data_IF_908165620949
#
_entry.id   IF_908165620949
#
_cell.length_a   1.000
_cell.length_b   1.000
_cell.length_c   1.000
_cell.angle_alpha   90.00
_cell.angle_beta   90.00
_cell.angle_gamma   90.00
#
_symmetry.space_group_name_H-M   'P 1'
#
loop_
_entity.id
_entity.type
_entity.pdbx_description
1 polymer ?
#
# COMPACT_ATOMS: atom_id res chain seq x y z
N UNK A 1 41.09 6.57 9.62
CA UNK A 1 39.45 6.56 8.79
C UNK A 1 39.78 5.20 7.97
N UNK A 2 38.72 4.12 8.20
CA UNK A 2 38.29 2.74 7.43
C UNK A 2 37.97 3.12 5.80
N UNK A 3 38.96 2.87 4.84
CA UNK A 3 38.31 2.87 3.58
C UNK A 3 37.12 2.17 3.55
N UNK A 4 35.84 2.60 3.27
CA UNK A 4 34.81 1.44 2.90
C UNK A 4 35.34 0.51 2.07
N UNK A 5 34.80 -0.42 2.16
CA UNK A 5 35.05 -1.48 0.62
C UNK A 5 34.56 -1.52 -0.67
N UNK A 6 35.55 -1.00 -1.40
CA UNK A 6 35.36 -0.99 -3.35
C UNK A 6 35.40 -2.16 -3.86
N UNK A 7 34.37 -2.84 -4.03
CA UNK A 7 34.25 -3.93 -5.42
C UNK A 7 34.19 -4.02 -6.80
N UNK A 8 34.96 -4.66 -7.15
CA UNK A 8 35.02 -4.30 -8.91
C UNK A 8 34.12 -5.71 -9.41
N UNK A 9 33.72 -5.11 -10.36
CA UNK A 9 32.58 -6.12 -11.01
C UNK A 9 32.65 -5.39 -12.97
N UNK A 10 32.76 -6.62 -13.48
CA UNK A 10 32.40 -6.84 -15.07
C UNK A 10 30.97 -7.15 -15.41
N UNK A 11 30.70 -6.09 -16.26
CA UNK A 11 29.42 -5.83 -16.76
C UNK A 11 28.64 -6.93 -16.77
N UNK A 12 29.00 -8.75 -16.50
CA UNK A 12 28.21 -10.04 -15.92
C UNK A 12 28.06 -10.29 -15.14
N UNK A 13 28.67 -9.77 -14.07
CA UNK A 13 29.21 -9.80 -12.45
C UNK A 13 28.22 -8.71 -11.98
N UNK A 14 28.02 -7.56 -12.39
CA UNK A 14 27.12 -6.39 -12.22
C UNK A 14 25.84 -6.68 -12.42
N UNK A 15 25.46 -7.63 -13.29
CA UNK A 15 24.34 -7.96 -13.93
C UNK A 15 23.62 -8.83 -13.29
N UNK A 16 24.42 -9.90 -12.75
CA UNK A 16 24.34 -10.72 -11.26
C UNK A 16 23.87 -10.39 -10.40
N UNK A 17 24.70 -9.18 -9.82
CA UNK A 17 24.40 -8.35 -8.56
C UNK A 17 23.51 -8.15 -8.48
N UNK A 18 23.03 -7.66 -9.20
CA UNK A 18 21.58 -6.62 -9.49
C UNK A 18 20.32 -7.14 -9.63
N UNK A 19 20.40 -8.46 -10.28
CA UNK A 19 19.16 -9.58 -10.40
C UNK A 19 18.74 -9.26 -12.32
N UNK A 20 19.75 -8.32 -13.36
CA UNK A 20 19.60 -8.38 -14.21
C UNK A 20 20.16 -9.26 -15.69
N UNK A 21 19.48 -9.53 -16.57
CA UNK A 21 20.19 -9.53 -18.13
C UNK A 21 21.26 -8.88 -18.70
N UNK A 22 22.44 -9.07 -19.03
CA UNK A 22 23.22 -8.52 -19.68
C UNK A 22 22.40 -7.22 -21.21
N UNK A 23 21.70 -8.00 -21.46
CA UNK A 23 21.29 -7.17 -22.77
C UNK A 23 20.15 -6.34 -22.29
N UNK A 24 19.62 -6.58 -21.31
CA UNK A 24 19.04 -5.32 -20.45
C UNK A 24 19.22 -4.44 -19.95
N UNK A 25 20.30 -4.93 -19.20
CA UNK A 25 21.20 -3.50 -18.54
C UNK A 25 22.18 -2.66 -20.11
N UNK A 26 22.58 -3.72 -21.13
CA UNK A 26 23.04 -2.50 -22.25
C UNK A 26 22.02 -1.41 -22.81
N UNK A 27 20.81 -1.87 -22.88
CA UNK A 27 19.47 -1.18 -23.29
C UNK A 27 19.33 0.20 -22.34
N UNK A 28 19.52 0.22 -21.48
CA UNK A 28 19.22 0.76 -19.83
C UNK A 28 20.19 1.08 -18.93
N UNK A 29 21.36 1.38 -19.64
CA UNK A 29 22.18 1.45 -18.84
C UNK A 29 22.83 2.27 -17.63
N UNK A 30 22.34 3.26 -17.84
CA UNK A 30 22.98 4.98 -17.15
C UNK A 30 21.37 4.84 -16.18
N UNK A 31 20.46 3.82 -16.46
CA UNK A 31 19.13 4.02 -15.55
C UNK A 31 19.53 3.02 -14.00
N UNK A 32 19.84 2.24 -14.70
CA UNK A 32 20.57 0.99 -13.97
C UNK A 32 21.88 1.67 -13.14
N UNK A 33 22.72 2.39 -13.58
CA UNK A 33 23.89 2.79 -13.03
C UNK A 33 22.96 3.87 -12.11
N UNK A 34 22.15 4.27 -12.20
CA UNK A 34 21.71 5.41 -10.90
C UNK A 34 20.92 4.84 -10.15
N UNK A 35 20.51 3.85 -10.26
CA UNK A 35 20.13 2.96 -9.60
C UNK A 35 21.19 2.61 -8.40
N UNK A 36 22.06 2.21 -8.78
CA UNK A 36 23.11 1.94 -7.90
C UNK A 36 23.76 3.45 -7.09
N UNK A 37 23.74 4.30 -7.69
CA UNK A 37 24.61 5.45 -7.23
C UNK A 37 23.50 5.80 -6.34
N UNK A 38 22.77 5.50 -5.39
CA UNK A 38 21.93 5.69 -4.54
C UNK A 38 22.74 5.23 -3.40
N UNK A 39 22.54 3.99 -3.37
CA UNK A 39 23.81 3.44 -2.02
C UNK A 39 25.56 3.01 -2.38
N UNK A 40 25.37 3.77 -3.57
CA UNK A 40 27.10 3.06 -3.70
C UNK A 40 27.64 4.39 -4.28
N UNK A 41 29.23 4.78 -4.23
CA UNK A 41 29.95 5.58 -5.55
C UNK A 41 30.38 4.64 -6.74
N UNK A 42 29.58 5.21 -7.69
CA UNK A 42 29.85 4.05 -8.96
C UNK A 42 30.95 4.80 -9.68
N UNK A 43 31.76 4.24 -9.97
CA UNK A 43 33.09 4.20 -11.09
C UNK A 43 32.89 3.62 -12.13
N UNK A 44 33.19 4.19 -13.31
CA UNK A 44 33.06 3.44 -14.68
C UNK A 44 34.40 3.25 -14.91
N UNK A 45 35.40 2.32 -15.50
CA UNK A 45 36.43 2.63 -16.40
C UNK A 45 35.83 2.09 -17.68
N UNK A 46 35.94 2.30 -18.82
CA UNK A 46 35.51 1.88 -20.08
C UNK A 46 36.96 1.16 -20.55
N UNK A 47 37.07 0.72 -21.19
CA UNK A 47 38.28 -0.19 -21.70
C UNK A 47 38.75 0.74 -22.71
N UNK A 48 39.97 0.58 -23.39
CA UNK A 48 40.47 1.74 -24.46
C UNK A 48 38.92 1.79 -25.75
N UNK A 49 38.68 1.19 -25.91
CA UNK A 49 38.44 0.72 -27.34
C UNK A 49 37.04 0.00 -27.21
N UNK A 50 35.97 0.44 -27.97
CA UNK A 50 34.64 -0.38 -28.36
C UNK A 50 34.24 -1.74 -27.93
N UNK A 51 35.36 -2.70 -27.75
CA UNK A 51 35.38 -4.16 -28.02
C UNK A 51 36.02 -4.10 -26.40
N UNK A 52 36.82 -3.38 -25.86
CA UNK A 52 37.29 -3.48 -24.64
C UNK A 52 36.49 -3.81 -23.44
N UNK A 53 36.95 -4.63 -22.09
CA UNK A 53 35.59 -5.23 -21.23
C UNK A 53 35.70 -3.45 -20.69
N UNK A 54 34.27 -3.31 -20.06
CA UNK A 54 34.08 -2.01 -18.95
C UNK A 54 33.85 -2.84 -17.40
N UNK A 55 34.56 -2.03 -16.94
CA UNK A 55 34.07 -2.47 -15.36
C UNK A 55 33.81 -1.35 -14.51
N UNK A 56 33.09 -1.76 -13.87
CA UNK A 56 32.39 -1.09 -12.95
C UNK A 56 32.70 -1.46 -11.02
N UNK A 57 33.25 0.34 -10.88
CA UNK A 57 33.70 -0.15 -8.92
C UNK A 57 32.56 0.34 -7.94
N UNK A 58 31.85 -0.07 -7.32
CA UNK A 58 31.02 0.19 -6.28
C UNK A 58 31.48 0.24 -5.07
N UNK A 59 31.53 1.32 -4.48
CA UNK A 59 32.33 1.60 -2.93
C UNK A 59 30.90 2.38 -2.24
N UNK A 60 30.83 1.56 -1.20
CA UNK A 60 29.21 1.53 -0.64
C UNK A 60 29.68 2.99 0.34
N UNK A 61 28.34 4.05 0.14
CA UNK A 61 28.66 5.18 0.97
C UNK A 61 28.61 5.33 1.92
N UNK A 62 29.05 5.85 3.23
CA UNK A 62 28.60 5.71 4.19
C UNK A 62 26.96 6.42 5.05
N UNK A 63 26.92 5.95 6.15
CA UNK A 63 25.82 6.14 6.79
C UNK A 63 25.07 7.55 7.00
N UNK A 64 26.58 8.56 6.77
CA UNK A 64 26.04 9.84 6.61
C UNK A 64 26.64 10.93 5.33
N UNK A 65 26.77 9.58 4.39
CA UNK A 65 26.62 10.49 3.18
C UNK A 65 25.68 9.64 2.15
N UNK A 66 24.71 8.59 2.76
CA UNK A 66 23.28 8.54 2.53
C UNK A 66 22.36 10.05 2.40
N UNK A 67 21.87 10.12 1.38
CA UNK A 67 20.70 11.43 1.14
C UNK A 67 19.65 10.62 2.34
N UNK A 68 19.23 11.99 3.18
CA UNK A 68 18.37 11.32 4.09
C UNK A 68 16.61 10.75 3.55
N UNK A 69 16.61 11.19 2.07
CA UNK A 69 16.04 10.81 1.59
C UNK A 69 16.29 9.49 0.93
N UNK A 70 16.38 8.27 1.74
CA UNK A 70 16.44 7.02 1.72
C UNK A 70 15.25 6.43 2.36
N UNK A 71 15.00 6.86 3.62
CA UNK A 71 13.84 6.36 4.69
C UNK A 71 12.64 6.88 4.29
N UNK A 72 12.07 7.70 3.02
CA UNK A 72 11.07 8.58 2.67
C UNK A 72 10.86 8.17 0.87
N UNK A 73 10.41 7.56 0.38
CA UNK A 73 9.92 7.52 -1.27
C UNK A 73 10.35 8.40 -2.37
N UNK A 74 11.76 7.80 -2.96
CA UNK A 74 12.04 8.42 -4.05
C UNK A 74 12.16 7.58 -5.21
N UNK A 75 10.88 6.77 -5.60
CA UNK A 75 10.55 6.23 -7.26
C UNK A 75 10.71 7.76 -7.99
N UNK A 76 11.05 8.48 -8.69
CA UNK A 76 10.96 8.81 -9.34
C UNK A 76 9.65 8.11 -10.70
N UNK A 77 8.56 8.22 -10.05
CA UNK A 77 7.26 7.80 -11.25
C UNK A 77 6.97 8.46 -12.18
N UNK A 78 8.12 8.27 -13.38
CA UNK A 78 7.33 8.70 -14.52
C UNK A 78 5.77 8.21 -14.78
N UNK A 79 5.20 9.16 -14.73
CA UNK A 79 3.84 8.99 -15.19
C UNK A 79 3.66 9.09 -16.43
N UNK A 80 3.04 7.97 -17.31
CA UNK A 80 2.71 8.27 -18.91
C UNK A 80 1.26 9.24 -18.49
N UNK A 81 1.31 9.54 -19.55
CA UNK A 81 -0.18 10.72 -19.63
C UNK A 81 -1.42 9.79 -20.02
N UNK A 82 -1.20 8.80 -19.93
CA UNK A 82 -2.09 7.77 -20.16
C UNK A 82 -2.72 7.15 -18.67
N UNK A 83 -1.44 7.19 -17.63
CA UNK A 83 -1.08 6.86 -15.95
C UNK A 83 -1.97 7.90 -15.31
N UNK A 84 -1.92 8.83 -15.84
CA UNK A 84 -2.04 10.26 -14.73
C UNK A 84 -4.22 10.47 -15.14
N UNK A 85 -3.97 10.14 -16.30
CA UNK A 85 -6.03 10.31 -16.86
C UNK A 85 -6.19 8.81 -16.14
N UNK A 86 -5.79 8.10 -15.58
CA UNK A 86 -6.39 6.90 -15.50
C UNK A 86 -6.51 7.31 -13.93
N UNK A 87 -5.34 7.26 -13.22
CA UNK A 87 -5.37 8.24 -11.55
C UNK A 87 -6.45 9.05 -11.65
N UNK A 88 -6.62 10.09 -12.44
CA UNK A 88 -7.41 11.23 -12.31
C UNK A 88 -8.69 10.26 -12.27
N UNK A 89 -9.37 9.40 -13.09
CA UNK A 89 -10.92 9.13 -12.94
C UNK A 89 -10.84 7.97 -11.83
N UNK A 90 -9.99 7.68 -11.02
CA UNK A 90 -10.00 6.86 -9.94
C UNK A 90 -10.16 8.07 -8.71
N UNK A 91 -9.49 8.79 -8.92
CA UNK A 91 -9.66 9.89 -7.69
C UNK A 91 -11.36 10.33 -7.84
N UNK A 92 -11.64 10.73 -8.91
CA UNK A 92 -13.05 10.75 -9.13
C UNK A 92 -14.10 9.92 -8.82
N UNK A 93 -13.95 9.07 -8.81
CA UNK A 93 -14.37 7.65 -8.87
C UNK A 93 -14.84 7.79 -7.13
N UNK A 94 -13.67 7.67 -6.51
CA UNK A 94 -13.70 7.67 -4.86
C UNK A 94 -13.99 8.90 -4.16
N UNK A 95 -13.63 10.21 -5.01
CA UNK A 95 -14.25 11.05 -4.06
C UNK A 95 -15.24 11.87 -4.37
N UNK A 96 -15.65 11.91 -5.91
CA UNK A 96 -16.90 12.47 -6.37
C UNK A 96 -18.04 11.37 -6.47
N UNK A 97 -17.87 10.46 -7.02
CA UNK A 97 -18.63 9.33 -7.57
C UNK A 97 -18.94 8.33 -6.52
N UNK A 98 -18.31 8.39 -5.49
CA UNK A 98 -19.06 7.97 -4.16
C UNK A 98 -18.44 6.49 -4.26
N UNK A 99 -17.77 5.81 -5.15
CA UNK A 99 -17.66 4.34 -5.42
C UNK A 99 -16.32 4.16 -4.00
N UNK A 100 -16.78 3.01 -3.69
CA UNK A 100 -16.16 1.83 -2.72
C UNK A 100 -14.56 1.58 -3.21
N UNK A 101 -13.74 1.77 -2.62
CA UNK A 101 -12.48 1.50 -3.12
C UNK A 101 -11.99 0.35 -3.48
N UNK A 102 -12.61 -0.91 -4.05
CA UNK A 102 -12.42 -1.85 -4.34
C UNK A 102 -12.04 -1.85 -5.58
N UNK A 103 -10.96 -2.53 -6.10
CA UNK A 103 -10.44 -2.69 -7.63
C UNK A 103 -11.41 -3.18 -8.37
N UNK A 104 -12.05 -4.06 -8.44
CA UNK A 104 -12.65 -4.32 -9.05
C UNK A 104 -14.07 -3.70 -9.67
N UNK A 105 -14.18 -2.67 -8.55
CA UNK A 105 -15.56 -1.74 -8.42
C UNK A 105 -14.97 -0.71 -9.83
N UNK A 106 -13.70 0.05 -8.79
CA UNK A 106 -13.34 0.95 -9.53
C UNK A 106 -12.55 0.45 -11.18
N UNK A 107 -12.50 -1.12 -11.22
CA UNK A 107 -12.22 -0.89 -12.91
C UNK A 107 -13.09 -1.36 -13.37
N UNK A 108 -14.35 -1.27 -13.42
CA UNK A 108 -15.76 -1.21 -14.09
C UNK A 108 -16.23 0.04 -14.32
N UNK A 109 -15.72 1.03 -13.10
CA UNK A 109 -16.01 2.61 -13.46
C UNK A 109 -15.29 3.47 -14.17
N UNK A 110 -13.96 2.79 -14.38
CA UNK A 110 -13.12 3.22 -15.50
C UNK A 110 -12.72 2.42 -16.99
N UNK A 111 -13.45 1.28 -16.76
CA UNK A 111 -13.27 0.54 -18.21
C UNK A 111 -11.96 -0.26 -18.02
N UNK A 112 -11.33 -0.62 -17.66
CA UNK A 112 -10.28 -1.08 -16.73
C UNK A 112 -10.27 -2.48 -16.37
N UNK A 113 -8.97 -3.24 -16.00
CA UNK A 113 -8.43 -4.36 -15.53
C UNK A 113 -8.18 -3.99 -13.79
N UNK A 114 -8.73 -5.12 -13.21
CA UNK A 114 -8.14 -5.39 -11.62
C UNK A 114 -7.00 -4.67 -11.51
N UNK A 115 -5.79 -5.58 -12.24
CA UNK A 115 -4.39 -5.09 -12.37
C UNK A 115 -4.19 -3.96 -12.60
N UNK A 116 -4.52 -3.53 -13.82
CA UNK A 116 -4.48 -1.85 -14.12
C UNK A 116 -4.62 -0.94 -12.83
N UNK A 117 -5.61 -1.22 -12.32
CA UNK A 117 -5.83 -0.35 -10.96
C UNK A 117 -4.96 -0.76 -9.84
N UNK A 118 -5.10 -2.12 -9.83
CA UNK A 118 -3.67 -1.99 -8.46
C UNK A 118 -2.44 -1.35 -9.26
N UNK A 119 -1.78 -1.11 -9.97
CA UNK A 119 -0.68 -1.02 -10.38
C UNK A 119 -0.56 0.67 -11.02
N UNK A 120 -2.29 1.39 -10.77
CA UNK A 120 -2.30 2.58 -10.41
C UNK A 120 -2.19 2.78 -9.25
N UNK A 121 -2.78 2.59 -8.39
CA UNK A 121 -2.63 2.82 -6.46
C UNK A 121 -1.58 2.44 -6.35
N UNK A 122 -0.73 2.14 -7.10
CA UNK A 122 0.37 1.42 -6.53
C UNK A 122 1.65 2.81 -6.80
N UNK A 123 1.08 3.22 -7.90
CA UNK A 123 1.81 5.00 -7.94
C UNK A 123 1.48 5.98 -7.52
N UNK A 124 0.56 5.35 -7.17
CA UNK A 124 -0.29 6.80 -6.05
C UNK A 124 0.28 6.40 -4.93
N UNK A 125 0.54 5.96 -4.54
CA UNK A 125 1.41 5.75 -3.19
C UNK A 125 2.90 6.27 -3.23
N UNK A 126 3.59 5.74 -4.14
CA UNK A 126 4.68 6.15 -4.57
C UNK A 126 5.11 7.56 -5.20
N UNK A 127 4.08 8.26 -5.39
CA UNK A 127 3.91 9.40 -5.77
C UNK A 127 3.35 10.55 -4.32
N UNK A 128 2.94 9.78 -3.44
CA UNK A 128 2.52 10.59 -2.07
C UNK A 128 0.99 11.24 -2.00
N UNK A 129 0.16 10.15 -3.35
CA UNK A 129 -0.90 10.93 -3.34
C UNK A 129 -2.13 10.00 -2.65
N UNK A 130 -1.48 8.93 -2.65
CA UNK A 130 -2.81 7.99 -1.58
C UNK A 130 -0.95 8.01 -0.50
N UNK A 131 -1.95 8.33 0.74
CA UNK A 131 -0.76 8.43 2.13
C UNK A 131 -1.16 7.34 2.75
N UNK A 132 -0.49 6.65 3.53
CA UNK A 132 -0.32 5.58 4.58
C UNK A 132 -1.58 5.58 5.19
N UNK A 133 -1.94 4.69 5.94
CA UNK A 133 -2.97 4.97 6.80
C UNK A 133 -2.29 5.15 8.22
N UNK A 134 -2.80 5.89 9.33
CA UNK A 134 -2.14 6.21 10.47
C UNK A 134 -2.73 5.18 11.12
N UNK A 135 -1.86 4.69 12.23
CA UNK A 135 -2.22 3.84 13.03
C UNK A 135 -2.06 4.14 14.30
N UNK A 136 -3.15 3.83 15.70
CA UNK A 136 -3.44 4.45 16.93
C UNK A 136 -3.02 3.06 17.64
N UNK A 137 -2.50 3.06 18.87
CA UNK A 137 -2.50 1.83 19.90
C UNK A 137 -3.37 2.22 20.73
N UNK A 138 -4.04 0.89 20.82
CA UNK A 138 -5.21 0.82 22.04
C UNK A 138 -4.94 0.26 22.76
N UNK A 139 -5.05 0.57 23.82
CA UNK A 139 -4.97 -0.29 25.21
C UNK A 139 -6.11 -0.54 25.77
N UNK A 140 -6.42 -1.85 26.45
CA UNK A 140 -7.44 -2.40 26.74
C UNK A 140 -6.95 -2.96 28.70
N UNK A 141 -8.20 -2.11 29.19
CA UNK A 141 -7.57 -2.59 30.58
C UNK A 141 -8.66 -3.34 31.17
N UNK A 142 -8.43 -4.02 32.20
CA UNK A 142 -9.35 -4.81 32.90
C UNK A 142 -10.07 -3.77 34.05
N UNK A 143 -11.65 -3.85 33.64
CA UNK A 143 -12.01 -2.79 34.46
C UNK A 143 -11.98 -3.02 35.79
N UNK A 144 -11.73 -3.63 37.03
CA UNK A 144 -11.96 -3.98 38.04
C UNK A 144 -10.15 -3.59 38.42
N UNK A 145 -9.35 -4.51 37.94
CA UNK A 145 -7.72 -4.21 38.52
C UNK A 145 -7.12 -3.38 37.81
N UNK A 146 -7.72 -1.98 36.75
CA UNK A 146 -6.69 -1.64 35.78
C UNK A 146 -5.39 -2.21 35.58
N UNK A 147 -5.28 -3.30 35.14
CA UNK A 147 -4.37 -3.57 34.65
C UNK A 147 -4.51 -3.85 32.73
N UNK A 148 -3.47 -3.95 32.10
CA UNK A 148 -3.10 -3.69 30.97
C UNK A 148 -3.83 -5.33 30.38
N UNK A 149 -4.55 -5.35 29.84
CA UNK A 149 -5.65 -7.23 29.21
C UNK A 149 -4.76 -7.10 27.81
N UNK A 150 -4.42 -5.99 27.18
CA UNK A 150 -4.50 -6.25 26.00
C UNK A 150 -3.50 -4.71 24.88
N UNK A 151 -2.59 -4.94 24.24
CA UNK A 151 -2.19 -3.82 23.70
C UNK A 151 -2.04 -3.93 21.87
N UNK A 152 -2.56 -2.94 21.26
CA UNK A 152 -2.88 -3.75 19.97
C UNK A 152 -2.62 -2.45 19.64
N UNK A 153 -1.82 -2.20 17.96
CA UNK A 153 -2.07 -0.92 17.15
C UNK A 153 -3.27 -1.26 16.08
N UNK A 154 -4.20 -0.41 16.05
CA UNK A 154 -5.10 -0.40 14.88
C UNK A 154 -4.82 1.05 13.63
N UNK A 155 -5.39 0.33 12.58
CA UNK A 155 -6.13 1.08 11.67
C UNK A 155 -6.15 2.47 12.07
N UNK A 156 -6.52 3.73 11.89
CA UNK A 156 -7.46 5.33 12.20
C UNK A 156 -7.37 5.62 10.95
N UNK A 157 -8.44 4.72 10.11
CA UNK A 157 -9.61 5.27 9.01
C UNK A 157 -11.04 5.15 9.19
N UNK A 158 -11.58 5.59 8.28
CA UNK A 158 -12.57 5.36 7.80
C UNK A 158 -13.10 4.14 7.49
N UNK A 159 -14.27 3.35 7.36
CA UNK A 159 -14.54 2.18 6.94
C UNK A 159 -16.13 2.11 5.78
N UNK A 160 -15.47 2.33 5.13
CA UNK A 160 -16.17 1.94 3.73
C UNK A 160 -17.12 0.43 4.06
N UNK A 161 -18.50 0.34 4.46
CA UNK A 161 -18.99 -0.99 4.26
C UNK A 161 -20.01 -1.33 3.33
N UNK A 162 -20.08 -2.42 2.61
CA UNK A 162 -20.83 -2.77 1.43
C UNK A 162 -21.18 -4.13 1.35
N UNK A 163 -22.10 -4.38 1.15
CA UNK A 163 -22.78 -6.15 0.68
C UNK A 163 -22.37 -6.61 -0.92
N UNK A 164 -22.07 -7.44 -0.63
CA UNK A 164 -21.40 -8.17 -2.21
C UNK A 164 -22.95 -8.98 -2.28
N UNK A 165 -24.13 -8.93 -3.36
CA UNK A 165 -25.78 -9.16 -3.83
C UNK A 165 -24.59 -10.71 -4.45
N UNK A 166 -25.52 -11.76 -4.13
CA UNK A 166 -25.61 -12.76 -4.90
C UNK A 166 -25.25 -12.79 -6.68
N UNK A 167 -25.55 -11.76 -7.18
CA UNK A 167 -24.68 -11.68 -8.71
C UNK A 167 -23.35 -10.87 -8.70
N UNK A 168 -22.72 -11.11 -7.33
CA UNK A 168 -21.52 -10.53 -7.71
C UNK A 168 -21.80 -8.77 -7.32
N UNK A 169 -22.95 -8.10 -7.56
CA UNK A 169 -22.92 -6.65 -7.65
C UNK A 169 -22.32 -5.83 -6.27
N UNK A 170 -21.80 -4.78 -5.75
CA UNK A 170 -21.59 -4.31 -4.79
C UNK A 170 -23.04 -3.11 -4.40
N UNK A 171 -23.03 -2.97 -2.99
CA UNK A 171 -24.19 -1.93 -2.50
C UNK A 171 -23.30 -1.40 -1.33
N UNK A 172 -22.97 -0.41 -2.01
CA UNK A 172 -22.39 0.78 -0.63
C UNK A 172 -23.63 0.63 0.42
N UNK A 173 -22.98 1.06 1.63
CA UNK A 173 -23.98 1.38 2.95
C UNK A 173 -23.66 2.45 3.07
N UNK A 174 -25.10 3.11 3.30
CA UNK A 174 -24.66 5.07 3.75
C UNK A 174 -24.52 5.32 5.23
N UNK A 175 -25.58 4.74 5.98
CA UNK A 175 -26.06 4.64 7.33
C UNK A 175 -25.31 3.01 7.93
N UNK A 176 -24.19 3.32 8.31
CA UNK A 176 -23.17 1.95 9.26
C UNK A 176 -22.94 2.04 10.05
N UNK A 177 -23.64 3.46 11.41
CA UNK A 177 -23.02 3.18 12.74
C UNK A 177 -23.65 2.14 13.15
N UNK A 178 -24.43 1.83 13.21
CA UNK A 178 -25.47 0.36 13.48
C UNK A 178 -24.55 -0.86 13.33
N UNK A 179 -24.33 -1.31 12.13
CA UNK A 179 -23.60 -2.30 11.44
C UNK A 179 -21.95 -2.16 12.17
N UNK A 180 -21.70 -0.88 12.36
CA UNK A 180 -19.93 -1.05 12.86
C UNK A 180 -19.93 -0.96 13.90
N UNK A 181 -20.95 -0.64 14.85
CA UNK A 181 -20.76 -1.05 16.24
C UNK A 181 -21.27 -2.33 16.89
N UNK A 182 -21.89 -2.71 15.84
CA UNK A 182 -22.41 -4.57 15.77
C UNK A 182 -21.34 -5.09 15.39
N UNK A 183 -20.53 -5.15 14.68
CA UNK A 183 -19.37 -5.74 14.07
C UNK A 183 -18.12 -5.32 15.33
N UNK A 184 -17.60 -4.22 15.75
CA UNK A 184 -17.11 -4.29 16.95
C UNK A 184 -17.47 -4.95 18.03
N UNK A 185 -18.67 -5.02 18.68
CA UNK A 185 -19.05 -6.08 19.43
C UNK A 185 -18.84 -7.84 19.45
N UNK A 186 -19.36 -8.11 18.23
CA UNK A 186 -18.69 -9.66 17.96
C UNK A 186 -17.63 -9.59 17.69
N UNK A 187 -16.61 -8.86 17.03
CA UNK A 187 -15.27 -8.66 17.03
C UNK A 187 -14.75 -9.05 18.15
N UNK A 188 -14.93 -8.22 19.52
CA UNK A 188 -14.62 -8.15 20.93
C UNK A 188 -14.83 -9.66 21.64
N UNK A 189 -16.10 -10.16 21.29
CA UNK A 189 -16.58 -11.12 21.75
C UNK A 189 -16.35 -12.43 21.31
N UNK A 190 -15.54 -12.66 20.30
CA UNK A 190 -14.77 -13.27 19.34
C UNK A 190 -13.48 -13.60 19.94
N UNK A 191 -12.92 -12.72 20.10
CA UNK A 191 -11.75 -12.52 20.45
C UNK A 191 -11.35 -12.68 21.86
N UNK A 192 -12.47 -12.58 22.77
CA UNK A 192 -12.18 -12.91 24.09
C UNK A 192 -12.63 -13.92 24.20
N UNK A 193 -13.46 -14.81 23.48
CA UNK A 193 -13.75 -16.10 23.54
C UNK A 193 -12.30 -16.81 23.00
N UNK A 194 -11.78 -16.83 22.08
CA UNK A 194 -10.59 -17.47 21.96
C UNK A 194 -9.03 -17.31 22.76
N UNK A 195 -9.10 -16.28 23.18
CA UNK A 195 -8.21 -15.67 24.33
C UNK A 195 -8.46 -16.67 25.26
N UNK A 196 -9.75 -16.85 26.10
CA UNK A 196 -10.17 -17.80 27.27
C UNK A 196 -9.83 -19.51 26.98
N UNK A 197 -9.96 -19.88 25.45
CA UNK A 197 -10.08 -21.39 24.90
C UNK A 197 -8.53 -21.47 24.57
N UNK A 198 -7.77 -20.47 24.28
CA UNK A 198 -6.43 -21.36 23.85
C UNK A 198 -4.44 -20.35 24.90
N UNK A 199 -5.46 -19.97 25.79
CA UNK A 199 -4.88 -18.93 26.74
C UNK A 199 -3.48 -18.65 26.13
N UNK A 200 -1.84 -19.18 26.89
CA UNK A 200 -1.36 -19.07 26.61
C UNK A 200 -0.56 -19.05 25.35
N UNK A 201 -1.01 -20.13 24.63
CA UNK A 201 -1.25 -20.77 23.12
C UNK A 201 -2.18 -20.02 22.34
N UNK A 202 -2.58 -18.43 22.48
CA UNK A 202 -3.62 -17.95 21.75
C UNK A 202 -2.52 -16.98 20.65
N UNK A 203 -2.59 -17.15 19.28
CA UNK A 203 -2.26 -16.38 18.29
C UNK A 203 -2.82 -15.28 17.58
N UNK A 204 -2.43 -14.35 18.10
CA UNK A 204 -3.39 -13.17 17.86
C UNK A 204 -3.38 -12.91 16.41
N UNK A 205 -3.04 -13.01 15.43
CA UNK A 205 -3.04 -13.13 14.03
C UNK A 205 -3.95 -14.03 13.42
N UNK A 206 -4.24 -15.40 13.93
CA UNK A 206 -5.41 -16.74 13.44
C UNK A 206 -6.68 -16.17 13.97
N UNK A 207 -6.25 -15.66 14.99
CA UNK A 207 -7.44 -15.79 16.23
C UNK A 207 -8.60 -13.95 15.65
N UNK A 208 -7.57 -12.92 15.05
CA UNK A 208 -8.11 -11.95 14.16
C UNK A 208 -8.76 -12.04 13.14
N UNK A 209 -8.64 -13.08 12.80
CA UNK A 209 -9.14 -13.28 10.98
C UNK A 209 -10.51 -14.38 11.52
N UNK A 210 -10.16 -14.99 12.25
CA UNK A 210 -11.43 -16.09 12.90
C UNK A 210 -12.48 -14.69 13.77
N UNK A 211 -12.27 -13.91 14.20
CA UNK A 211 -12.68 -12.80 15.05
C UNK A 211 -13.70 -12.21 13.61
N UNK A 212 -12.60 -11.84 13.00
CA UNK A 212 -13.24 -10.95 10.94
C UNK A 212 -14.60 -11.79 10.94
N UNK A 213 -14.43 -12.96 10.49
CA UNK A 213 -15.72 -13.69 9.88
C UNK A 213 -16.39 -14.25 10.59
N UNK A 214 -16.21 -14.28 11.47
CA UNK A 214 -17.41 -14.42 13.38
C UNK A 214 -18.09 -13.08 12.93
N UNK A 215 -17.72 -12.23 13.27
CA UNK A 215 -18.51 -11.00 13.34
C UNK A 215 -19.24 -10.56 11.39
N UNK A 216 -18.34 -10.71 11.53
CA UNK A 216 -19.23 -10.65 9.82
C UNK A 216 -20.70 -11.45 9.31
N UNK A 217 -20.24 -12.78 9.71
CA UNK A 217 -20.98 -13.44 9.70
C UNK A 217 -22.70 -13.18 10.63
N UNK A 218 -22.27 -12.95 11.92
CA UNK A 218 -23.49 -12.38 12.33
C UNK A 218 -24.25 -11.12 12.31
N UNK A 219 -23.38 -9.99 11.10
CA UNK A 219 -24.21 -9.22 10.76
C UNK A 219 -24.72 -9.08 9.54
N UNK A 220 -24.46 -10.26 9.17
CA UNK A 220 -25.01 -11.22 7.56
C UNK A 220 -26.69 -11.26 8.28
N UNK A 221 -26.75 -12.35 9.27
CA UNK A 221 -27.70 -12.83 10.18
C UNK A 221 -28.16 -11.70 10.65
N UNK A 222 -28.04 -10.97 11.45
CA UNK A 222 -28.49 -9.98 12.05
C UNK A 222 -29.55 -8.54 11.05
N UNK A 223 -28.78 -8.13 10.18
CA UNK A 223 -28.96 -6.94 9.67
C UNK A 223 -29.81 -7.53 8.04
N UNK A 224 -29.48 -8.95 7.52
CA UNK A 224 -29.88 -9.61 6.56
C UNK A 224 -29.12 -9.13 5.39
N UNK A 225 -27.96 -9.22 5.04
CA UNK A 225 -27.08 -8.89 4.12
C UNK A 225 -26.58 -10.11 3.63
N UNK A 226 -26.39 -10.29 2.25
CA UNK A 226 -25.58 -11.42 1.76
C UNK A 226 -24.35 -11.85 1.77
N UNK A 227 -23.44 -10.87 1.56
CA UNK A 227 -22.01 -10.95 2.47
C UNK A 227 -21.58 -9.24 2.59
N UNK A 228 -21.56 -8.96 3.99
CA UNK A 228 -21.41 -7.49 4.20
C UNK A 228 -19.46 -7.93 4.26
N UNK A 229 -18.70 -6.47 3.61
CA UNK A 229 -17.48 -6.44 3.68
C UNK A 229 -17.28 -4.97 3.94
N UNK A 230 -15.69 -4.73 3.97
CA UNK A 230 -15.75 -3.38 4.17
C UNK A 230 -14.51 -3.19 3.60
N UNK A 231 -13.80 -1.82 3.04
CA UNK A 231 -12.51 -1.51 3.16
C UNK A 231 -12.78 -0.01 3.67
N UNK A 232 -11.38 0.25 3.69
CA UNK A 232 -10.94 1.76 4.15
C UNK A 232 -10.72 2.36 3.48
N UNK A 233 -11.14 3.85 3.60
CA UNK A 233 -10.90 4.45 2.79
C UNK A 233 -9.59 5.11 2.54
N UNK A 234 -10.00 5.26 1.10
CA UNK A 234 -7.80 6.12 0.42
C UNK A 234 -7.96 7.18 1.27
N UNK A 235 -6.54 7.37 1.66
CA UNK A 235 -6.18 8.73 3.19
C UNK A 235 -5.58 8.91 1.45
N UNK A 236 -5.97 10.10 0.80
CA UNK A 236 -5.32 10.85 -0.13
C UNK A 236 -4.88 12.16 0.23
N UNK A 237 -3.90 12.64 -0.27
CA UNK A 237 -3.41 14.10 0.00
C UNK A 237 -3.79 14.86 0.18
N UNK A 238 -4.18 16.13 0.54
CA UNK A 238 -5.05 17.71 0.25
C UNK A 238 -5.08 17.90 -0.85
N UNK A 239 -3.83 17.93 -1.85
CA UNK A 239 -3.04 18.80 -2.53
C UNK A 239 -3.89 18.06 -3.61
N UNK A 240 -4.03 16.71 -3.71
CA UNK A 240 -5.16 15.90 -4.68
C UNK A 240 -6.50 16.04 -4.87
N UNK A 241 -6.63 15.94 -3.45
CA UNK A 241 -7.99 16.32 -3.32
C UNK A 241 -8.59 17.51 -3.59
N UNK A 242 -7.91 18.66 -3.75
CA UNK A 242 -8.26 19.70 -4.37
C UNK A 242 -8.21 19.71 -5.49
N UNK A 243 -7.01 19.47 -6.09
CA UNK A 243 -7.19 19.65 -7.30
C UNK A 243 -8.18 18.58 -8.67
N UNK A 244 -8.84 17.73 -7.84
CA UNK A 244 -9.93 16.73 -8.16
C UNK A 244 -11.25 17.07 -8.29
N UNK A 245 -11.58 18.24 -6.83
CA UNK A 245 -12.84 19.08 -6.91
C UNK A 245 -12.31 20.00 -7.29
N UNK A 246 -11.44 20.83 -7.84
CA UNK A 246 -11.05 22.37 -8.61
C UNK A 246 -11.95 21.69 -9.98
N UNK A 247 -11.50 20.84 -10.36
CA UNK A 247 -11.69 20.15 -11.88
C UNK A 247 -13.03 19.96 -12.42
N UNK A 248 -13.96 19.34 -11.35
CA UNK A 248 -14.63 18.29 -11.92
C UNK A 248 -16.20 19.52 -11.03
N UNK A 249 -15.96 20.22 -10.10
CA UNK A 249 -17.00 20.84 -9.59
C UNK A 249 -17.14 22.10 -10.43
N UNK A 250 -16.52 22.68 -11.41
CA UNK A 250 -16.90 23.34 -12.56
C UNK A 250 -17.59 23.09 -13.53
N UNK A 251 -18.10 21.48 -13.55
CA UNK A 251 -18.92 20.98 -14.47
C UNK A 251 -20.30 20.72 -13.80
N UNK A 252 -20.27 20.70 -12.53
CA UNK A 252 -21.34 20.65 -12.21
C UNK A 252 -22.60 22.15 -11.64
N UNK A 253 -21.82 23.51 -12.39
CA UNK A 253 -22.78 24.98 -12.05
C UNK A 253 -23.02 24.98 -14.30
#
# INVERSE_FOLDING_TARGET
MKSLPTIKYSTKELCTFIGITPAYFRKNSEKQLNKLRKAYHVEIEKGPNSNSPTFYYLTSLGENEMPEVLLESNNEVELTKNSEAQIELLLKAVLIDEIVPIHSELAKVIGKTNRTVGNRVKEMKELGILLPIPTVTEIECDKETGEITNEYHRKDCYWYYYDTLPNGNIRKLTDTTKVHNAYGKFFKQQVSYLKSKHGVNYDVKLGSGLADNFAKKMIDDDFGFYSINRAAEWNISKEYVGKIFEKYRRQLT
#
